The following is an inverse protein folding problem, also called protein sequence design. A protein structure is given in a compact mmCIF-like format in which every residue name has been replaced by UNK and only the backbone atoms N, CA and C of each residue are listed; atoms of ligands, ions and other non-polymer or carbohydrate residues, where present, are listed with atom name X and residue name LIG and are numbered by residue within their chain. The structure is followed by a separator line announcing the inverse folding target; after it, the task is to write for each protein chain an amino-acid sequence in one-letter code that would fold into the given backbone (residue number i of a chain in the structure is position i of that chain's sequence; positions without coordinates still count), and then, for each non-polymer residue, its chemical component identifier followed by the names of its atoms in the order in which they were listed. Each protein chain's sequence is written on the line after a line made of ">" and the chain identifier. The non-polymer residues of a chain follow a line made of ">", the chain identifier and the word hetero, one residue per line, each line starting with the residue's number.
data_IF_114237527263
#
_entry.id   IF_114237527263
#
_cell.length_a   1.000
_cell.length_b   1.000
_cell.length_c   1.000
_cell.angle_alpha   90.00
_cell.angle_beta   90.00
_cell.angle_gamma   90.00
#
_symmetry.space_group_name_H-M   'P 1'
#
loop_
_entity.id
_entity.type
_entity.pdbx_description
1 polymer ?
#
# COMPACT_ATOMS: atom_id res chain seq x y z
N UNK A 1 -9.23 26.34 1.71
CA UNK A 1 -9.16 24.75 1.80
C UNK A 1 -9.99 24.54 3.36
N UNK A 2 -11.29 24.45 3.68
CA UNK A 2 -11.20 23.98 4.78
C UNK A 2 -11.12 22.49 5.02
N UNK A 3 -10.12 21.65 5.43
CA UNK A 3 -9.70 20.29 5.57
C UNK A 3 -10.86 19.55 6.95
N UNK A 4 -11.89 18.81 6.34
CA UNK A 4 -12.33 17.97 6.98
C UNK A 4 -11.77 16.75 7.42
N UNK A 5 -11.58 17.17 8.78
CA UNK A 5 -10.80 16.02 9.82
C UNK A 5 -10.79 15.21 9.76
N UNK A 6 -12.95 14.80 9.85
CA UNK A 6 -13.27 13.56 10.49
C UNK A 6 -13.12 13.08 9.04
N UNK A 7 -13.99 13.59 7.48
CA UNK A 7 -13.85 12.64 6.50
C UNK A 7 -12.52 12.49 6.33
N UNK A 8 -11.16 12.86 6.06
CA UNK A 8 -9.80 12.64 6.03
C UNK A 8 -9.45 11.28 6.97
N UNK A 9 -9.69 11.66 8.72
CA UNK A 9 -9.37 10.31 9.52
C UNK A 9 -10.20 8.91 8.76
N UNK A 10 -11.51 9.53 8.57
CA UNK A 10 -12.44 8.28 8.28
C UNK A 10 -12.42 7.29 6.40
N UNK A 11 -11.80 8.70 5.53
CA UNK A 11 -10.89 7.61 4.36
C UNK A 11 -9.92 7.08 4.71
N UNK A 12 -8.49 7.40 5.66
CA UNK A 12 -7.54 6.53 6.21
C UNK A 12 -7.62 5.46 6.70
N UNK A 13 -8.46 5.21 7.48
CA UNK A 13 -8.92 4.44 8.26
C UNK A 13 -9.67 3.36 7.37
N UNK A 14 -10.42 3.40 6.30
CA UNK A 14 -11.29 2.62 5.29
C UNK A 14 -10.86 2.20 4.41
N UNK A 15 -9.28 3.14 3.77
CA UNK A 15 -8.70 2.59 2.91
C UNK A 15 -7.64 1.80 3.58
N UNK A 16 -7.16 1.72 4.71
CA UNK A 16 -6.45 0.87 5.67
C UNK A 16 -7.00 -0.53 5.74
N UNK A 17 -8.38 -0.58 5.86
CA UNK A 17 -9.01 -2.02 6.10
C UNK A 17 -9.32 -2.45 4.79
N UNK A 18 -9.71 -2.04 3.45
CA UNK A 18 -9.77 -2.58 2.26
C UNK A 18 -8.31 -2.62 1.43
N UNK A 19 -7.39 -1.96 2.25
CA UNK A 19 -5.81 -2.48 1.64
C UNK A 19 -5.68 -3.67 2.35
N UNK A 20 -5.76 -3.77 3.51
CA UNK A 20 -5.48 -5.05 4.59
C UNK A 20 -5.90 -6.82 3.89
N UNK A 21 -7.47 -6.38 3.71
CA UNK A 21 -8.30 -7.31 3.12
C UNK A 21 -7.70 -7.91 1.57
N UNK A 22 -7.91 -6.70 0.43
CA UNK A 22 -7.12 -7.13 -1.05
C UNK A 22 -5.88 -7.51 -0.95
N UNK A 23 -4.82 -6.63 -0.30
CA UNK A 23 -3.04 -7.76 -0.31
C UNK A 23 -3.23 -8.60 0.31
N UNK A 24 -4.08 -9.16 1.68
CA UNK A 24 -4.12 -10.30 2.47
C UNK A 24 -4.89 -11.09 1.53
N UNK A 25 -5.63 -10.94 0.71
CA UNK A 25 -6.10 -11.80 -0.36
C UNK A 25 -5.07 -12.79 -1.33
N UNK A 26 -4.30 -11.33 -2.03
CA UNK A 26 -3.33 -11.32 -2.80
C UNK A 26 -2.03 -11.96 -2.64
N UNK A 27 -1.38 -11.75 -1.22
CA UNK A 27 -0.43 -12.48 -0.74
C UNK A 27 -0.84 -13.95 -0.44
N UNK A 28 -2.11 -14.20 0.14
CA UNK A 28 -2.68 -15.57 0.29
C UNK A 28 -3.31 -16.55 -0.76
N UNK A 29 -3.00 -16.13 -1.89
CA UNK A 29 -2.82 -16.67 -3.45
C UNK A 29 -1.73 -17.69 -3.45
N UNK A 30 -2.28 -18.80 -4.01
CA UNK A 30 -1.28 -20.09 -3.52
C UNK A 30 0.28 -19.92 -4.75
N UNK A 31 0.11 -19.28 -5.70
CA UNK A 31 0.83 -19.05 -6.73
C UNK A 31 1.55 -18.17 -5.85
N UNK A 32 1.59 -17.25 -5.45
CA UNK A 32 2.31 -16.20 -4.24
C UNK A 32 2.70 -16.74 -2.92
N UNK A 33 2.03 -17.55 -2.52
CA UNK A 33 2.45 -18.64 -1.07
C UNK A 33 4.13 -19.18 -1.94
N UNK A 34 3.66 -20.23 -2.68
CA UNK A 34 4.73 -20.38 -3.41
C UNK A 34 6.12 -19.97 -3.28
N UNK A 35 5.84 -18.70 -4.11
CA UNK A 35 6.87 -18.09 -3.92
C UNK A 35 8.03 -17.67 -3.02
N UNK A 36 7.01 -16.86 -1.88
CA UNK A 36 7.38 -16.90 -0.20
C UNK A 36 8.31 -18.18 0.01
N UNK A 37 7.39 -19.23 0.07
CA UNK A 37 7.74 -20.79 0.31
C UNK A 37 9.36 -20.74 -0.40
N UNK A 38 9.43 -20.75 -1.25
CA UNK A 38 10.51 -21.09 -2.54
C UNK A 38 11.87 -20.06 -1.88
N UNK A 39 11.12 -19.12 -1.86
CA UNK A 39 12.26 -18.05 -0.94
C UNK A 39 12.84 -17.81 0.26
N UNK A 40 12.44 -18.85 1.67
CA UNK A 40 11.99 -18.69 2.58
C UNK A 40 13.47 -18.66 3.44
N UNK A 41 14.14 -19.33 2.87
CA UNK A 41 15.59 -19.50 2.98
C UNK A 41 16.73 -18.05 2.97
N UNK A 42 16.10 -17.45 2.28
CA UNK A 42 17.16 -15.83 1.67
C UNK A 42 17.49 -15.25 3.07
N UNK A 43 18.55 -14.60 3.28
CA UNK A 43 19.58 -13.99 4.33
C UNK A 43 18.12 -12.56 4.39
N UNK A 44 17.86 -11.82 3.48
CA UNK A 44 16.82 -10.89 2.75
C UNK A 44 15.76 -10.94 3.33
N UNK A 45 15.04 -11.69 3.85
CA UNK A 45 13.55 -12.01 4.16
C UNK A 45 14.16 -12.05 5.82
N UNK A 46 13.07 -11.30 6.67
CA UNK A 46 12.93 -10.92 8.34
C UNK A 46 12.28 -12.24 8.76
N UNK A 47 12.98 -13.19 9.19
CA UNK A 47 11.98 -14.52 10.25
C UNK A 47 11.33 -13.65 11.26
N UNK A 48 9.79 -13.79 11.20
CA UNK A 48 9.21 -13.49 12.19
C UNK A 48 8.72 -14.66 13.74
N UNK A 49 8.84 -14.53 14.73
CA UNK A 49 8.84 -15.51 15.99
C UNK A 49 7.09 -16.23 16.15
N UNK A 50 6.49 -15.06 15.61
CA UNK A 50 4.85 -15.45 15.15
C UNK A 50 3.89 -14.64 14.67
N UNK A 51 3.57 -15.26 13.48
CA UNK A 51 2.28 -15.10 12.65
C UNK A 51 1.52 -14.04 13.10
N UNK A 52 0.37 -14.06 14.34
CA UNK A 52 -0.15 -13.59 14.11
C UNK A 52 0.29 -11.89 15.22
N UNK A 53 1.32 -12.03 15.42
CA UNK A 53 2.30 -10.37 15.66
C UNK A 53 2.64 -9.51 14.33
N UNK A 54 3.56 -10.58 13.21
CA UNK A 54 3.75 -10.06 11.71
C UNK A 54 2.41 -9.51 11.26
N UNK A 55 1.19 -10.14 11.41
CA UNK A 55 -0.35 -9.54 10.57
C UNK A 55 -0.61 -8.52 11.30
N UNK A 56 -0.31 -8.67 12.53
CA UNK A 56 -0.99 -7.44 13.12
C UNK A 56 0.21 -6.04 13.24
N UNK A 57 1.15 -6.22 13.14
CA UNK A 57 2.39 -5.49 12.71
C UNK A 57 2.19 -4.66 11.98
N UNK A 58 1.92 -5.65 10.36
CA UNK A 58 1.49 -5.15 9.34
C UNK A 58 0.14 -4.52 8.72
N UNK A 59 -0.82 -4.60 10.05
CA UNK A 59 -1.93 -3.15 9.50
C UNK A 59 -1.58 -2.25 10.38
N UNK A 60 -1.06 -2.19 11.54
CA UNK A 60 -1.12 -0.83 12.17
C UNK A 60 -0.27 -0.09 11.45
N UNK A 61 1.24 -0.94 10.75
CA UNK A 61 2.07 0.01 9.35
C UNK A 61 0.87 0.69 8.51
N UNK A 62 0.39 -0.10 7.85
CA UNK A 62 -0.49 0.29 6.75
C UNK A 62 -1.66 1.20 7.03
N UNK A 63 -2.10 1.04 8.50
CA UNK A 63 -3.34 2.19 8.80
C UNK A 63 -2.58 3.40 9.07
N UNK A 64 -1.55 3.41 9.39
CA UNK A 64 -0.50 4.61 9.81
C UNK A 64 -0.33 5.31 8.50
N UNK A 65 0.29 4.38 7.82
CA UNK A 65 0.58 4.75 6.51
C UNK A 65 -0.63 5.74 5.64
N UNK A 66 -1.51 4.52 5.78
CA UNK A 66 -3.24 4.96 4.69
C UNK A 66 -3.76 6.55 5.50
N UNK A 67 -3.49 6.91 6.82
CA UNK A 67 -3.77 8.04 7.47
C UNK A 67 -3.02 9.47 6.98
N UNK A 68 -1.68 8.58 6.91
CA UNK A 68 -0.76 9.96 6.22
C UNK A 68 -1.23 10.20 4.75
N UNK A 69 -1.37 9.30 3.61
CA UNK A 69 -2.01 9.25 2.70
C UNK A 69 -3.03 10.07 2.54
N UNK A 70 -4.17 10.02 3.68
CA UNK A 70 -5.33 10.29 3.48
C UNK A 70 -5.21 12.13 3.70
N UNK A 71 -4.05 12.56 4.36
CA UNK A 71 -3.79 13.66 4.81
C UNK A 71 -3.29 14.46 3.67
N UNK A 72 -2.52 13.64 2.94
CA UNK A 72 -1.59 14.03 1.85
C UNK A 72 -2.66 14.65 0.80
N UNK A 73 -3.47 13.74 0.45
CA UNK A 73 -4.83 13.48 -0.53
C UNK A 73 -5.64 14.63 -0.11
N UNK A 74 -6.51 15.18 1.07
CA UNK A 74 -7.05 16.21 1.51
C UNK A 74 -5.90 17.50 1.25
N UNK A 75 -4.53 17.39 1.07
CA UNK A 75 -3.88 19.01 1.21
C UNK A 75 -3.83 19.01 -0.37
N UNK A 76 -3.57 18.28 -1.37
CA UNK A 76 -3.35 18.12 -2.88
C UNK A 76 -4.46 18.14 -3.65
N UNK A 77 -5.85 17.49 -2.89
CA UNK A 77 -6.97 17.83 -3.67
C UNK A 77 -7.35 18.81 -4.51
N UNK A 78 -7.33 19.84 -4.28
CA UNK A 78 -7.46 20.91 -5.45
C UNK A 78 -6.74 20.53 -6.43
N UNK A 79 -5.45 20.12 -6.89
CA UNK A 79 -4.64 20.05 -7.76
C UNK A 79 -4.98 19.17 -8.31
N UNK A 80 -5.88 17.66 -8.07
CA UNK A 80 -6.42 16.50 -8.62
C UNK A 80 -7.11 16.80 -9.48
N UNK A 81 -7.73 15.96 -10.60
CA UNK A 81 -8.79 16.10 -11.40
C UNK A 81 -9.72 16.67 -10.94
N UNK A 82 -10.94 17.05 -11.30
CA UNK A 82 -12.39 16.72 -10.51
C UNK A 82 -13.17 15.97 -10.19
N UNK A 83 -12.79 14.92 -11.80
CA UNK A 83 -13.68 13.70 -11.79
C UNK A 83 -12.96 12.93 -10.75
N UNK A 84 -13.86 12.10 -10.04
CA UNK A 84 -13.55 11.67 -8.42
C UNK A 84 -12.42 10.49 -8.84
N UNK A 85 -13.08 9.36 -9.89
CA UNK A 85 -12.43 8.37 -10.00
C UNK A 85 -11.25 8.31 -10.39
N UNK A 86 -10.84 9.87 -11.50
CA UNK A 86 -9.27 10.37 -11.76
C UNK A 86 -8.68 10.76 -10.92
N UNK A 87 -9.28 11.48 -9.85
CA UNK A 87 -8.38 11.60 -8.59
C UNK A 87 -7.46 10.83 -8.05
N UNK A 88 -8.44 9.74 -7.81
CA UNK A 88 -8.18 7.99 -7.08
C UNK A 88 -7.05 7.73 -8.03
N UNK A 89 -7.77 7.68 -9.57
CA UNK A 89 -6.11 7.09 -10.00
C UNK A 89 -4.91 7.87 -10.44
N UNK A 90 -4.93 9.27 -10.49
CA UNK A 90 -3.60 10.38 -10.15
C UNK A 90 -2.92 9.73 -8.76
N UNK A 91 -3.87 10.23 -8.10
CA UNK A 91 -3.26 9.89 -6.83
C UNK A 91 -2.38 8.28 -6.38
N UNK A 92 -3.20 7.50 -7.34
CA UNK A 92 -2.35 6.21 -6.71
C UNK A 92 -1.17 6.22 -7.22
N UNK A 93 -1.18 6.98 -8.81
CA UNK A 93 0.35 7.03 -9.19
C UNK A 93 1.43 7.53 -8.67
N UNK A 94 0.86 8.62 -7.78
CA UNK A 94 1.87 9.37 -6.92
C UNK A 94 2.16 8.33 -5.72
N UNK A 95 1.04 7.63 -5.63
CA UNK A 95 1.47 6.42 -4.33
C UNK A 95 2.78 5.61 -4.56
N UNK A 96 2.20 4.96 -6.43
CA UNK A 96 3.08 4.06 -7.01
C UNK A 96 4.47 4.25 -6.82
N UNK A 97 4.51 6.69 -7.83
CA UNK A 97 5.90 6.99 -8.11
C UNK A 97 6.83 7.32 -6.50
N UNK A 98 6.10 7.47 -5.57
CA UNK A 98 6.53 8.16 -4.34
C UNK A 98 7.19 7.01 -3.39
N UNK A 99 6.27 5.82 -3.50
CA UNK A 99 6.30 4.93 -2.06
C UNK A 99 7.36 3.76 -3.04
N UNK A 100 6.30 2.77 -4.41
CA UNK A 100 6.23 1.77 -4.54
C UNK A 100 7.82 1.72 -5.08
N UNK A 101 8.12 2.54 -6.10
CA UNK A 101 9.22 2.33 -7.20
C UNK A 101 10.38 2.53 -6.26
N UNK A 102 10.63 3.68 -5.09
CA UNK A 102 12.00 3.85 -4.55
C UNK A 102 11.97 2.77 -3.37
N UNK A 103 10.90 2.07 -3.14
CA UNK A 103 11.30 1.12 -1.71
C UNK A 103 11.86 -0.36 -2.88
N UNK A 104 10.96 -0.34 -4.23
CA UNK A 104 11.73 -1.55 -4.45
C UNK A 104 13.07 -1.29 -5.54
N UNK A 105 13.44 -0.12 -5.78
CA UNK A 105 14.67 0.38 -6.14
C UNK A 105 15.66 -0.07 -5.58
N UNK A 106 15.75 0.41 -4.02
CA UNK A 106 16.44 0.03 -2.95
C UNK A 106 16.22 -0.98 -2.58
N UNK A 107 15.49 -1.62 -2.59
CA UNK A 107 15.59 -3.53 -2.33
C UNK A 107 16.48 -4.22 -2.83
N UNK A 108 16.28 -3.62 -4.72
CA UNK A 108 17.18 -4.34 -5.58
C UNK A 108 18.19 -4.08 -5.61
N UNK A 109 18.61 -2.75 -5.38
CA UNK A 109 20.23 -2.18 -5.62
C UNK A 109 21.02 -3.06 -3.84
N UNK A 110 20.33 -2.67 -2.71
CA UNK A 110 21.02 -3.02 -1.91
C UNK A 110 20.89 -4.38 -1.06
N UNK A 111 20.50 -5.31 -1.35
CA UNK A 111 19.87 -6.32 -1.06
C UNK A 111 19.97 -7.53 -1.89
N UNK A 112 20.16 -8.74 -1.44
CA UNK A 112 20.09 -9.97 -2.06
C UNK A 112 18.30 -10.77 -1.96
N UNK A 113 17.27 -9.10 -2.72
CA UNK A 113 15.68 -9.94 -2.31
C UNK A 113 15.48 -10.56 -3.60
N UNK A 114 14.89 -11.66 -3.54
CA UNK A 114 14.78 -12.13 -4.57
C UNK A 114 14.11 -11.37 -5.78
N UNK A 115 14.25 -11.48 -7.30
CA UNK A 115 13.53 -11.21 -8.12
C UNK A 115 12.07 -11.23 -8.55
N UNK A 116 11.57 -12.29 -8.14
CA UNK A 116 10.14 -13.18 -7.71
C UNK A 116 9.39 -12.21 -6.48
N UNK A 117 9.81 -12.32 -5.76
CA UNK A 117 9.50 -11.33 -4.69
C UNK A 117 9.43 -9.94 -5.05
N UNK A 118 10.60 -9.17 -5.49
CA UNK A 118 9.92 -8.12 -6.15
C UNK A 118 9.63 -7.45 -7.05
N UNK A 119 9.10 -8.45 -8.20
CA UNK A 119 8.04 -8.14 -8.70
C UNK A 119 6.61 -8.27 -7.85
N UNK A 120 6.43 -9.16 -6.83
CA UNK A 120 5.13 -9.48 -6.79
C UNK A 120 4.91 -8.34 -5.48
N UNK A 121 5.73 -7.78 -4.82
CA UNK A 121 6.11 -6.63 -3.91
C UNK A 121 5.49 -5.61 -4.65
N UNK A 122 6.36 -5.18 -6.13
CA UNK A 122 5.98 -4.21 -7.00
C UNK A 122 4.10 -4.26 -7.57
N UNK A 123 3.20 -5.65 -8.07
CA UNK A 123 2.18 -5.54 -8.15
C UNK A 123 1.28 -5.12 -7.51
N UNK A 124 1.99 -6.02 -6.08
CA UNK A 124 0.66 -5.94 -5.05
C UNK A 124 1.27 -4.40 -4.65
N UNK A 125 2.23 -4.00 -4.38
CA UNK A 125 2.01 -2.50 -3.97
C UNK A 125 1.69 -1.88 -4.73
N UNK A 126 1.30 -1.57 -6.45
CA UNK A 126 0.72 -0.91 -6.95
C UNK A 126 -0.69 -1.20 -6.98
N UNK A 127 -1.24 -2.29 -6.70
CA UNK A 127 -2.63 -2.35 -7.05
C UNK A 127 -3.24 -1.96 -5.63
N UNK A 128 -2.54 -1.86 -4.02
CA UNK A 128 -2.77 -1.10 -3.14
C UNK A 128 -2.53 0.27 -2.84
N UNK A 129 -2.17 0.90 -3.46
CA UNK A 129 -1.97 2.23 -4.11
C UNK A 129 -2.78 2.88 -4.95
N UNK A 130 -3.26 2.09 -5.62
CA UNK A 130 -4.63 2.75 -6.67
C UNK A 130 -5.91 2.33 -6.00
N UNK A 131 -5.80 1.25 -5.32
CA UNK A 131 -6.82 0.53 -3.97
C UNK A 131 -7.29 2.24 -3.39
N UNK A 132 -5.69 2.35 -2.61
CA UNK A 132 -6.33 3.31 -1.50
C UNK A 132 -5.93 4.83 -2.15
N UNK A 133 -6.08 5.36 -3.42
CA UNK A 133 -6.32 6.20 -3.79
C UNK A 133 -7.54 6.42 -4.27
N UNK A 134 -8.28 5.82 -5.00
CA UNK A 134 -9.65 5.42 -5.22
C UNK A 134 -10.96 5.80 -4.36
N UNK A 135 -9.92 4.96 -2.89
CA UNK A 135 -11.16 5.05 -1.63
C UNK A 135 -11.06 6.56 -1.20
N UNK A 136 -9.76 6.74 -0.87
CA UNK A 136 -9.79 8.47 -0.54
C UNK A 136 -10.49 9.42 -1.58
N UNK A 137 -10.40 9.39 -2.27
CA UNK A 137 -10.78 10.17 -3.61
C UNK A 137 -12.64 10.08 -3.39
N UNK A 138 -13.12 8.38 -3.32
CA UNK A 138 -14.59 8.72 -2.95
C UNK A 138 -15.10 9.33 -1.33
N UNK A 139 -14.16 9.07 -0.24
CA UNK A 139 -14.76 9.55 1.01
C UNK A 139 -14.33 10.82 1.64
N UNK A 140 -13.17 11.33 0.59
CA UNK A 140 -12.54 12.52 0.72
C UNK A 140 -12.92 13.87 0.24
N UNK A 141 -12.88 13.49 -1.31
CA UNK A 141 -13.38 13.87 -2.47
C UNK A 141 -14.47 14.59 -3.43
#
# INVERSE_FOLDING_TARGET
>A
MELDILRTLLGGFLASVASFFVLGFLYGNPAVAKIYKNAEGSPALKKWESNPKYIFMQYVGMLIQCLLWALVFAFVRSALPAATICAGLVFGLIIMVMKIFPRLFDMWIQTYYPGKLLATEFINGSIGGFLVGIVLAYVIG
#
